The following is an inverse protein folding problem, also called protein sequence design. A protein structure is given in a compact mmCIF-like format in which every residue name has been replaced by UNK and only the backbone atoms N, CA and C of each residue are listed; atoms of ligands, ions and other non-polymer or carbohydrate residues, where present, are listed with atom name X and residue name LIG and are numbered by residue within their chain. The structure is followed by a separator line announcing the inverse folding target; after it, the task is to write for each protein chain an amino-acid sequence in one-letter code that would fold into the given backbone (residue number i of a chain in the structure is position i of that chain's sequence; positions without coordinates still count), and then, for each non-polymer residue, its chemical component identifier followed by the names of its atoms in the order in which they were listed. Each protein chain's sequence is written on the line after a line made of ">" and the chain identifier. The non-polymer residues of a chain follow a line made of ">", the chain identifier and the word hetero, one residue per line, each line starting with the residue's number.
data_IF_874144748494
#
_entry.id   IF_874144748494
#
_cell.length_a   1.000
_cell.length_b   1.000
_cell.length_c   1.000
_cell.angle_alpha   90.00
_cell.angle_beta   90.00
_cell.angle_gamma   90.00
#
_symmetry.space_group_name_H-M   'P 1'
#
loop_
_entity.id
_entity.type
_entity.pdbx_description
1 polymer ?
#
# COMPACT_ATOMS: atom_id res chain seq x y z
N UNK A 1 20.86 -18.42 -58.63
CA UNK A 1 19.95 -18.80 -60.38
C UNK A 1 21.26 -18.83 -60.89
N UNK A 2 20.99 -19.71 -62.03
CA UNK A 2 22.02 -20.13 -63.23
C UNK A 2 23.63 -19.82 -62.74
N UNK A 3 23.95 -20.18 -61.66
CA UNK A 3 25.54 -19.87 -61.04
C UNK A 3 25.75 -18.89 -60.63
N UNK A 4 25.07 -17.85 -60.37
CA UNK A 4 24.98 -16.75 -59.98
C UNK A 4 24.61 -16.34 -58.42
N UNK A 5 25.17 -15.68 -58.00
CA UNK A 5 24.82 -15.28 -56.43
C UNK A 5 23.73 -13.93 -56.15
N UNK A 6 23.20 -13.88 -55.39
CA UNK A 6 22.13 -13.13 -55.59
C UNK A 6 21.88 -12.46 -54.04
N UNK A 7 22.49 -11.35 -53.86
CA UNK A 7 22.34 -10.55 -52.45
C UNK A 7 20.89 -9.67 -52.51
N UNK A 8 20.57 -8.74 -53.66
CA UNK A 8 19.69 -8.12 -53.52
C UNK A 8 18.70 -8.59 -54.79
N UNK A 9 17.31 -7.59 -54.54
CA UNK A 9 16.26 -7.47 -55.67
C UNK A 9 16.39 -7.58 -56.71
N UNK A 10 16.09 -8.09 -57.68
CA UNK A 10 16.34 -7.79 -59.50
C UNK A 10 15.39 -8.47 -60.11
N UNK A 11 15.13 -7.09 -61.03
CA UNK A 11 13.55 -8.02 -62.20
C UNK A 11 14.78 -7.75 -63.75
N UNK A 12 15.99 -7.60 -63.86
CA UNK A 12 16.75 -7.02 -64.80
C UNK A 12 17.46 -8.51 -65.47
N UNK A 13 18.17 -9.40 -64.19
CA UNK A 13 18.53 -9.99 -64.59
C UNK A 13 18.22 -11.66 -66.09
N UNK A 14 19.42 -11.49 -66.61
CA UNK A 14 18.63 -12.52 -67.98
C UNK A 14 19.60 -13.45 -68.07
N UNK A 15 19.03 -14.76 -68.21
CA UNK A 15 19.61 -15.69 -69.04
C UNK A 15 19.40 -16.18 -70.50
N UNK A 16 20.15 -16.60 -70.95
CA UNK A 16 19.74 -17.22 -72.13
C UNK A 16 20.65 -18.60 -72.59
N UNK A 17 19.50 -18.87 -72.97
CA UNK A 17 19.26 -20.81 -73.19
C UNK A 17 19.12 -21.28 -74.46
N UNK A 18 19.45 -22.04 -75.32
CA UNK A 18 18.30 -22.77 -76.71
C UNK A 18 17.92 -23.73 -76.44
N UNK A 19 16.55 -23.23 -77.24
CA UNK A 19 15.63 -24.15 -76.67
C UNK A 19 15.82 -25.36 -77.61
N UNK A 20 14.87 -26.09 -77.89
CA UNK A 20 14.49 -27.80 -78.67
C UNK A 20 14.62 -27.75 -79.93
N UNK A 21 14.74 -26.28 -80.41
CA UNK A 21 14.68 -26.25 -82.06
C UNK A 21 15.74 -25.34 -82.27
N UNK A 22 16.76 -25.40 -81.18
CA UNK A 22 18.29 -24.30 -81.38
C UNK A 22 18.09 -22.88 -81.92
N UNK A 23 16.86 -22.58 -81.17
CA UNK A 23 16.40 -20.77 -80.85
C UNK A 23 17.46 -20.47 -79.88
N UNK A 24 17.25 -19.13 -79.72
CA UNK A 24 17.81 -18.78 -78.16
C UNK A 24 16.56 -18.40 -77.66
N UNK A 25 16.43 -18.70 -76.54
CA UNK A 25 15.49 -18.06 -75.44
C UNK A 25 15.96 -17.75 -74.25
N UNK A 26 15.38 -16.00 -73.90
CA UNK A 26 15.66 -15.50 -72.72
C UNK A 26 15.21 -15.34 -71.65
N UNK A 27 15.27 -15.65 -70.53
CA UNK A 27 14.58 -16.04 -69.56
C UNK A 27 15.21 -15.06 -68.65
N UNK A 28 14.62 -13.88 -67.94
CA UNK A 28 14.28 -12.71 -66.97
C UNK A 28 14.04 -13.38 -65.21
N UNK A 29 14.67 -12.89 -64.50
CA UNK A 29 14.61 -13.48 -62.96
C UNK A 29 13.88 -12.26 -63.07
N UNK A 30 12.93 -12.47 -62.08
CA UNK A 30 12.01 -11.58 -61.27
C UNK A 30 12.34 -12.14 -59.88
N UNK A 31 13.46 -11.34 -59.08
CA UNK A 31 13.51 -11.80 -57.83
C UNK A 31 13.91 -10.73 -56.71
N UNK A 32 12.92 -11.27 -55.61
CA UNK A 32 12.49 -10.16 -54.64
C UNK A 32 12.96 -10.51 -53.17
N UNK A 33 14.29 -10.18 -52.84
CA UNK A 33 14.98 -10.68 -51.28
C UNK A 33 14.24 -9.95 -50.53
N UNK A 34 14.03 -10.14 -49.96
CA UNK A 34 13.06 -9.72 -48.14
C UNK A 34 14.44 -9.73 -47.21
N UNK A 35 14.71 -9.02 -46.12
CA UNK A 35 15.75 -8.69 -44.90
C UNK A 35 15.27 -9.33 -43.94
N UNK A 36 15.82 -10.08 -42.89
CA UNK A 36 16.09 -9.43 -41.49
C UNK A 36 15.88 -8.26 -41.30
N UNK A 37 15.08 -7.52 -40.01
CA UNK A 37 15.31 -6.52 -39.11
C UNK A 37 15.75 -6.65 -37.92
N UNK A 38 16.03 -5.63 -37.26
CA UNK A 38 15.93 -5.93 -35.68
C UNK A 38 15.57 -4.34 -35.00
N UNK A 39 14.89 -4.19 -34.13
CA UNK A 39 14.28 -3.14 -33.31
C UNK A 39 14.22 -3.62 -31.57
N UNK A 40 14.67 -2.02 -30.60
CA UNK A 40 14.41 -2.04 -29.69
C UNK A 40 13.13 -1.57 -29.13
N UNK A 41 13.24 -1.79 -28.09
CA UNK A 41 11.25 -1.44 -27.19
C UNK A 41 11.84 -1.29 -25.82
N UNK A 42 11.39 -0.50 -25.07
CA UNK A 42 11.64 -0.16 -24.10
C UNK A 42 10.27 -0.44 -23.10
N UNK A 43 9.67 -1.10 -22.51
CA UNK A 43 7.96 -1.68 -21.60
C UNK A 43 8.92 -1.39 -19.91
N UNK A 44 7.59 -0.35 -19.49
CA UNK A 44 7.28 -0.91 -18.10
C UNK A 44 6.02 -1.68 -17.41
N UNK A 45 6.20 -2.40 -16.48
CA UNK A 45 4.87 -3.09 -16.20
C UNK A 45 5.24 -3.20 -14.54
N UNK A 46 3.75 -3.63 -13.77
CA UNK A 46 4.29 -4.35 -12.84
C UNK A 46 3.99 -5.44 -12.55
N UNK A 47 4.71 -6.58 -11.80
CA UNK A 47 4.96 -7.61 -11.66
C UNK A 47 4.92 -8.92 -12.90
N UNK A 48 4.38 -8.97 -13.59
CA UNK A 48 4.26 -9.11 -14.63
C UNK A 48 4.51 -8.85 -16.16
N UNK A 49 5.71 -9.16 -16.79
CA UNK A 49 5.10 -8.99 -18.48
C UNK A 49 5.22 -9.95 -19.25
N UNK A 50 4.38 -10.28 -20.29
CA UNK A 50 4.12 -11.50 -21.36
C UNK A 50 4.27 -11.02 -22.59
N UNK A 51 5.83 -11.38 -23.43
CA UNK A 51 6.35 -10.87 -24.57
C UNK A 51 5.29 -11.52 -25.76
N UNK A 52 5.77 -10.90 -26.96
CA UNK A 52 5.19 -11.30 -27.95
C UNK A 52 5.19 -12.65 -28.54
N UNK A 53 6.26 -13.73 -27.99
CA UNK A 53 5.85 -15.00 -27.78
C UNK A 53 5.55 -15.65 -27.03
N UNK A 54 4.55 -15.07 -26.18
CA UNK A 54 3.68 -15.77 -25.29
C UNK A 54 4.82 -16.27 -24.07
N UNK A 55 5.69 -15.85 -23.58
CA UNK A 55 6.65 -15.73 -22.49
C UNK A 55 6.38 -14.89 -21.24
N UNK A 56 6.37 -15.48 -20.31
CA UNK A 56 6.36 -14.54 -18.84
C UNK A 56 7.50 -13.97 -18.70
N UNK A 57 7.93 -12.90 -18.38
CA UNK A 57 8.64 -12.21 -17.42
C UNK A 57 8.45 -11.51 -16.25
N UNK A 58 9.09 -11.92 -14.99
CA UNK A 58 9.14 -10.98 -13.77
C UNK A 58 9.95 -10.11 -13.27
N UNK A 59 11.27 -10.20 -13.78
CA UNK A 59 12.52 -9.26 -13.83
C UNK A 59 12.90 -8.32 -14.45
N UNK A 60 13.29 -7.53 -13.74
CA UNK A 60 13.97 -6.30 -14.95
C UNK A 60 15.03 -6.86 -15.26
N UNK A 61 14.95 -6.32 -16.61
CA UNK A 61 16.55 -7.41 -17.86
C UNK A 61 16.42 -7.07 -18.88
N UNK A 62 17.69 -7.00 -20.05
CA UNK A 62 17.42 -7.00 -21.60
C UNK A 62 16.99 -8.33 -21.73
N UNK A 63 15.95 -8.89 -22.80
CA UNK A 63 15.22 -9.89 -23.63
C UNK A 63 15.60 -9.66 -24.85
N UNK A 64 15.58 -11.00 -25.18
CA UNK A 64 16.21 -10.80 -27.08
C UNK A 64 15.34 -11.55 -27.20
N UNK A 65 14.30 -11.92 -28.70
CA UNK A 65 13.61 -12.81 -29.18
C UNK A 65 13.30 -12.55 -30.66
N UNK A 66 12.90 -13.43 -31.46
CA UNK A 66 12.80 -13.27 -32.20
C UNK A 66 11.48 -13.40 -33.38
N UNK A 67 11.15 -12.10 -33.96
CA UNK A 67 9.87 -12.39 -34.67
C UNK A 67 9.75 -12.39 -36.30
N UNK A 68 8.65 -13.08 -36.56
CA UNK A 68 8.71 -12.72 -37.94
C UNK A 68 8.47 -11.04 -38.03
N UNK A 69 9.03 -10.07 -39.37
CA UNK A 69 8.56 -8.96 -40.01
C UNK A 69 7.24 -9.11 -41.26
N UNK A 70 7.01 -8.17 -41.09
CA UNK A 70 5.87 -7.66 -42.19
C UNK A 70 6.66 -8.38 -43.51
N UNK A 71 6.88 -9.03 -43.74
CA UNK A 71 7.55 -9.83 -45.10
C UNK A 71 7.96 -11.28 -44.77
N UNK A 72 7.99 -11.66 -43.65
CA UNK A 72 8.13 -12.91 -43.32
C UNK A 72 9.35 -12.96 -42.74
N UNK A 73 10.44 -12.36 -42.84
CA UNK A 73 12.07 -12.56 -42.57
C UNK A 73 12.18 -12.69 -40.81
N UNK A 74 13.12 -13.50 -40.19
CA UNK A 74 13.38 -13.08 -38.63
C UNK A 74 13.50 -11.71 -38.64
N UNK A 75 13.21 -11.38 -37.65
CA UNK A 75 13.41 -9.78 -37.40
C UNK A 75 13.56 -10.16 -35.71
N UNK A 76 14.88 -9.76 -35.05
CA UNK A 76 15.40 -9.60 -33.82
C UNK A 76 14.92 -8.46 -32.80
N UNK A 77 13.74 -8.63 -32.05
CA UNK A 77 13.44 -7.40 -30.62
C UNK A 77 14.48 -7.25 -29.89
N UNK A 78 14.84 -6.54 -28.91
CA UNK A 78 15.42 -6.65 -28.10
C UNK A 78 14.58 -5.60 -26.92
N UNK A 79 14.29 -6.47 -26.37
CA UNK A 79 13.20 -4.99 -24.75
C UNK A 79 13.92 -4.60 -23.78
N UNK A 80 14.46 -3.95 -23.53
CA UNK A 80 14.65 -3.62 -22.36
C UNK A 80 13.10 -3.21 -21.36
N UNK A 81 13.12 -4.04 -20.62
CA UNK A 81 12.33 -4.33 -19.25
C UNK A 81 12.23 -4.00 -18.38
N UNK A 82 11.64 -2.91 -17.52
CA UNK A 82 11.65 -2.92 -16.36
C UNK A 82 10.11 -3.30 -15.46
N UNK A 83 10.37 -4.07 -14.52
CA UNK A 83 9.39 -4.93 -13.83
C UNK A 83 9.36 -4.49 -12.32
N UNK A 84 8.41 -3.65 -12.24
CA UNK A 84 7.89 -2.79 -10.74
C UNK A 84 7.14 -3.73 -10.12
N UNK A 85 7.14 -3.93 -8.22
CA UNK A 85 6.65 -5.02 -7.87
C UNK A 85 5.30 -4.28 -7.02
N UNK A 86 4.31 -4.46 -6.42
CA UNK A 86 3.87 -4.26 -5.45
C UNK A 86 4.29 -4.08 -4.08
N UNK A 87 4.17 -3.13 -3.07
CA UNK A 87 4.17 -2.81 -2.20
C UNK A 87 3.51 -3.01 -0.87
N UNK A 88 3.78 -3.11 0.37
CA UNK A 88 2.44 -3.26 1.39
C UNK A 88 3.24 -2.71 2.54
N UNK A 89 2.82 -1.73 2.88
CA UNK A 89 3.11 -0.59 4.12
C UNK A 89 1.90 -1.70 5.17
N UNK A 90 2.62 -1.34 6.10
CA UNK A 90 1.54 -1.75 7.85
C UNK A 90 2.22 -1.26 8.54
N UNK A 91 1.50 -0.40 9.35
CA UNK A 91 1.10 0.44 10.66
C UNK A 91 0.28 0.06 12.05
N UNK A 92 0.89 0.16 13.00
CA UNK A 92 0.32 -0.21 14.32
C UNK A 92 0.20 1.21 14.69
N UNK A 93 -1.12 1.48 15.40
CA UNK A 93 -1.01 2.77 15.97
C UNK A 93 -2.15 2.73 17.19
N UNK A 94 -2.14 3.37 17.84
CA UNK A 94 -2.64 3.15 19.13
C UNK A 94 -3.45 5.00 19.34
N UNK A 95 -4.64 4.57 19.45
CA UNK A 95 -5.61 5.94 19.66
C UNK A 95 -6.50 5.97 20.91
N UNK A 96 -6.95 7.08 21.17
CA UNK A 96 -8.17 7.67 21.97
C UNK A 96 -9.40 7.67 21.11
N UNK A 97 -10.27 7.32 21.54
CA UNK A 97 -12.00 7.38 20.38
C UNK A 97 -11.59 7.08 19.09
N UNK A 98 -10.82 7.34 18.65
CA UNK A 98 -10.89 7.43 17.38
C UNK A 98 -9.71 8.03 16.46
N UNK A 99 -10.12 8.04 15.41
CA UNK A 99 -9.54 8.19 14.23
C UNK A 99 -9.76 8.36 12.15
N UNK A 100 -8.95 9.88 12.24
CA UNK A 100 -9.40 9.76 10.77
C UNK A 100 -7.91 9.12 9.69
N UNK A 101 -8.20 8.22 9.07
CA UNK A 101 -7.05 7.36 9.01
C UNK A 101 -7.61 7.24 6.63
N UNK A 102 -6.40 8.30 5.82
CA UNK A 102 -7.12 8.11 4.39
C UNK A 102 -8.55 8.33 4.15
N UNK A 103 -8.86 10.00 5.09
CA UNK A 103 -9.91 10.25 4.99
C UNK A 103 -11.07 9.65 5.11
N UNK A 104 -10.97 8.11 5.83
CA UNK A 104 -12.15 7.42 6.45
C UNK A 104 -12.02 7.71 8.34
N UNK A 105 -13.07 7.80 8.35
CA UNK A 105 -13.14 7.92 10.49
C UNK A 105 -13.19 6.79 11.17
N UNK A 106 -12.49 6.39 11.73
CA UNK A 106 -12.46 4.81 12.60
C UNK A 106 -12.76 4.97 13.97
N UNK A 107 -13.33 4.16 14.55
CA UNK A 107 -13.77 4.76 15.93
C UNK A 107 -13.36 3.14 16.56
N UNK A 108 -13.03 1.99 16.30
CA UNK A 108 -13.01 0.80 16.25
C UNK A 108 -11.50 0.45 16.19
N UNK A 109 -11.43 -0.56 17.44
CA UNK A 109 -10.05 -1.38 17.05
C UNK A 109 -9.96 -2.66 15.61
N UNK A 110 -8.74 -2.76 15.21
CA UNK A 110 -8.89 -3.78 13.68
C UNK A 110 -8.01 -3.42 12.71
N UNK A 111 -7.72 -4.45 12.03
CA UNK A 111 -6.57 -4.41 10.94
C UNK A 111 -7.57 -3.72 10.19
N UNK A 112 -7.09 -2.18 9.31
CA UNK A 112 -7.92 -1.97 7.91
C UNK A 112 -6.95 -1.92 6.91
N UNK A 113 -7.88 -1.77 5.71
CA UNK A 113 -6.89 -1.87 4.71
C UNK A 113 -7.35 -0.65 3.60
N UNK A 114 -6.44 -0.23 3.05
CA UNK A 114 -6.14 1.02 2.27
C UNK A 114 -5.87 0.44 1.08
N UNK A 115 -6.23 0.27 -0.43
CA UNK A 115 -5.67 0.36 -1.64
C UNK A 115 -4.89 1.90 -2.08
N UNK A 116 -3.69 1.32 -2.36
CA UNK A 116 -2.16 2.82 -2.70
C UNK A 116 -2.07 1.98 -4.38
N UNK A 117 -1.09 3.27 -4.74
CA UNK A 117 -0.57 2.47 -5.51
C UNK A 117 0.97 3.43 -5.30
N UNK A 118 1.84 2.09 -5.56
CA UNK A 118 3.73 2.93 -5.12
C UNK A 118 3.84 3.85 -6.20
N UNK A 119 5.24 4.49 -5.86
CA UNK A 119 6.11 5.40 -6.64
C UNK A 119 5.63 5.37 -8.04
N UNK A 120 6.00 3.98 -8.24
CA UNK A 120 6.31 3.66 -9.81
C UNK A 120 4.48 3.35 -10.08
N UNK A 121 3.38 3.75 -9.92
CA UNK A 121 2.55 3.62 -10.32
C UNK A 121 1.95 1.82 -10.06
N UNK A 122 2.60 0.98 -9.41
CA UNK A 122 1.85 -0.41 -9.25
C UNK A 122 1.05 -0.72 -7.70
N UNK A 123 -0.17 -1.63 -8.55
CA UNK A 123 -0.98 -1.73 -7.00
C UNK A 123 -0.34 -1.76 -5.94
N UNK A 124 -0.73 -1.52 -4.58
CA UNK A 124 -0.23 -1.20 -3.13
C UNK A 124 -1.57 -1.24 -1.94
N UNK A 125 -1.36 -1.79 -0.90
CA UNK A 125 -1.97 -1.51 0.02
C UNK A 125 -1.22 -1.43 1.41
N UNK A 126 -1.97 -0.34 1.63
CA UNK A 126 -1.47 0.35 3.07
C UNK A 126 -2.22 -0.58 4.04
N UNK A 127 -1.96 -1.17 5.69
CA UNK A 127 -2.16 -1.91 6.31
C UNK A 127 -2.28 -1.04 7.62
N UNK A 128 -3.34 -0.71 8.47
CA UNK A 128 -3.42 -0.09 9.55
C UNK A 128 -3.77 -1.17 11.08
N UNK A 129 -2.69 -1.75 11.27
CA UNK A 129 -3.49 -2.42 12.88
C UNK A 129 -4.24 -1.20 13.83
N UNK A 130 -4.69 -0.58 14.45
CA UNK A 130 -5.73 -0.10 15.12
C UNK A 130 -5.98 -0.41 16.21
N UNK A 131 -5.54 0.18 17.35
CA UNK A 131 -6.03 0.23 19.04
C UNK A 131 -6.87 1.29 19.69
N UNK A 132 -8.00 1.11 19.56
CA UNK A 132 -8.72 2.21 19.92
C UNK A 132 -9.14 2.00 21.67
N UNK A 133 -8.89 2.97 22.29
CA UNK A 133 -8.85 2.80 23.75
C UNK A 133 -10.13 3.72 23.69
N UNK A 134 -11.25 3.90 24.56
CA UNK A 134 -12.26 4.95 24.75
C UNK A 134 -11.84 5.75 26.09
N UNK A 135 -12.06 6.67 25.68
CA UNK A 135 -12.22 7.98 27.00
C UNK A 135 -13.03 8.07 27.78
N UNK A 136 -13.75 7.34 28.82
CA UNK A 136 -14.49 7.09 29.70
C UNK A 136 -14.70 8.92 30.82
N UNK A 137 -15.43 9.40 30.61
CA UNK A 137 -15.63 10.43 31.63
C UNK A 137 -16.94 9.76 32.48
N UNK A 138 -16.34 9.04 33.84
CA UNK A 138 -17.45 8.47 34.47
C UNK A 138 -18.00 9.86 35.41
N UNK A 139 -19.03 10.47 34.63
CA UNK A 139 -19.77 11.25 35.78
C UNK A 139 -20.41 9.92 36.73
N UNK A 140 -19.64 9.70 38.15
CA UNK A 140 -20.56 8.64 38.43
C UNK A 140 -21.91 9.96 38.98
N UNK A 141 -22.75 8.86 38.58
CA UNK A 141 -24.23 9.15 39.25
C UNK A 141 -23.95 10.08 40.19
N UNK A 142 -24.60 10.92 40.52
CA UNK A 142 -24.45 11.78 42.09
C UNK A 142 -25.07 10.93 42.90
N UNK A 143 -24.60 10.06 43.60
CA UNK A 143 -25.00 9.49 44.79
C UNK A 143 -24.23 10.19 45.98
N UNK A 144 -25.21 11.43 46.12
CA UNK A 144 -25.36 12.25 47.10
C UNK A 144 -24.63 11.43 48.49
N UNK A 145 -23.61 11.49 48.29
CA UNK A 145 -22.98 10.51 49.98
C UNK A 145 -23.16 11.43 51.06
N UNK A 146 -24.24 10.97 51.39
CA UNK A 146 -24.49 11.51 53.09
C UNK A 146 -23.56 11.24 54.25
N UNK A 147 -22.17 11.86 54.83
CA UNK A 147 -21.71 11.06 55.48
C UNK A 147 -21.35 11.79 56.77
N UNK A 148 -21.69 11.58 57.98
CA UNK A 148 -21.07 12.59 59.39
C UNK A 148 -19.93 12.46 59.47
N UNK A 149 -19.22 13.64 59.35
CA UNK A 149 -18.33 14.31 60.43
C UNK A 149 -17.06 13.78 59.00
N UNK A 150 -16.42 12.65 58.24
CA UNK A 150 -15.56 12.42 57.74
C UNK A 150 -16.12 11.91 56.38
N UNK A 151 -15.46 11.51 55.19
CA UNK A 151 -15.47 10.73 54.12
C UNK A 151 -14.44 10.15 53.74
N UNK A 152 -14.00 9.02 53.17
CA UNK A 152 -12.73 8.58 52.30
C UNK A 152 -13.23 8.02 51.56
N UNK A 153 -12.91 8.80 49.67
CA UNK A 153 -12.86 8.41 48.69
C UNK A 153 -12.44 7.08 48.20
N UNK A 154 -12.79 6.00 47.77
CA UNK A 154 -12.44 4.44 47.75
C UNK A 154 -12.54 4.35 46.24
N UNK A 155 -11.39 3.25 45.79
CA UNK A 155 -12.00 2.52 44.68
C UNK A 155 -12.63 1.41 44.86
N UNK A 156 -12.65 0.53 43.93
CA UNK A 156 -13.12 -0.67 44.07
C UNK A 156 -12.94 -1.85 44.84
N UNK A 157 -11.47 -1.20 45.32
CA UNK A 157 -10.44 -2.39 45.64
C UNK A 157 -10.08 -1.57 47.22
N UNK A 158 -11.02 -0.75 47.56
CA UNK A 158 -11.19 0.07 48.49
C UNK A 158 -9.73 0.53 48.94
N UNK A 159 -8.65 1.26 47.93
CA UNK A 159 -7.81 1.53 48.00
C UNK A 159 -8.00 2.86 47.90
N UNK A 160 -7.67 4.27 48.99
CA UNK A 160 -7.95 5.56 48.55
C UNK A 160 -7.39 6.13 47.32
N UNK A 161 -8.94 6.83 47.18
CA UNK A 161 -8.26 7.59 45.76
C UNK A 161 -7.88 9.35 46.62
N UNK A 162 -6.81 9.57 45.66
CA UNK A 162 -6.51 11.05 46.01
C UNK A 162 -7.42 12.04 44.94
N UNK A 163 -7.96 13.07 44.88
CA UNK A 163 -9.16 14.07 44.12
C UNK A 163 -7.84 14.51 43.51
N UNK A 164 -7.90 15.45 42.56
CA UNK A 164 -7.09 16.41 41.82
C UNK A 164 -7.35 17.97 42.10
N UNK A 165 -8.78 18.02 42.58
CA UNK A 165 -9.15 19.17 42.62
C UNK A 165 -9.05 19.68 44.42
N UNK A 166 -8.91 19.26 45.24
CA UNK A 166 -8.79 18.87 46.87
C UNK A 166 -7.40 19.58 47.02
N UNK A 167 -8.56 20.98 47.30
CA UNK A 167 -7.47 21.88 48.14
C UNK A 167 -7.62 21.70 49.42
N UNK A 168 -5.82 20.96 50.01
CA UNK A 168 -5.66 20.45 51.33
C UNK A 168 -5.15 21.79 51.96
N UNK A 169 -5.92 22.14 52.89
CA UNK A 169 -5.26 22.61 54.17
C UNK A 169 -4.59 22.17 55.14
N UNK A 170 -3.94 20.62 55.12
CA UNK A 170 -3.04 20.14 55.76
C UNK A 170 -2.94 19.00 54.86
N UNK A 171 -1.59 19.13 54.30
CA UNK A 171 -1.02 17.35 53.76
C UNK A 171 -1.23 16.11 54.38
N UNK A 172 -1.92 16.06 55.54
CA UNK A 172 -1.91 14.90 56.12
C UNK A 172 -3.41 14.15 55.36
N UNK A 173 -4.10 15.06 55.70
CA UNK A 173 -5.74 14.95 55.05
C UNK A 173 -6.67 14.55 53.90
N UNK A 174 -4.82 14.20 52.78
CA UNK A 174 -5.48 14.48 51.36
C UNK A 174 -5.68 13.23 50.98
N UNK A 175 -7.43 13.35 50.45
CA UNK A 175 -8.40 12.08 49.96
C UNK A 175 -9.34 12.01 51.37
N UNK A 176 -9.22 12.77 52.30
CA UNK A 176 -10.34 12.98 53.46
C UNK A 176 -10.92 14.16 53.63
N UNK A 177 -12.02 13.79 53.33
CA UNK A 177 -13.25 15.30 53.44
C UNK A 177 -13.92 15.24 54.84
N UNK A 178 -13.77 16.12 55.39
CA UNK A 178 -14.08 16.15 56.82
C UNK A 178 -14.49 17.42 57.85
N UNK A 179 -14.89 18.18 56.80
CA UNK A 179 -15.89 19.53 57.39
C UNK A 179 -16.88 19.64 56.71
N UNK A 180 -18.11 20.47 57.57
CA UNK A 180 -19.86 20.11 56.66
C UNK A 180 -19.53 21.12 55.52
N UNK A 181 -19.82 20.20 53.88
CA UNK A 181 -20.30 21.32 52.99
C UNK A 181 -20.28 20.42 51.72
N UNK A 182 -20.38 21.28 50.22
CA UNK A 182 -20.36 20.57 49.28
C UNK A 182 -19.39 20.41 48.35
N UNK A 183 -18.65 19.38 48.21
CA UNK A 183 -17.32 19.02 47.94
C UNK A 183 -17.51 18.43 46.17
N UNK A 184 -16.86 18.75 45.52
CA UNK A 184 -16.99 18.74 44.12
C UNK A 184 -15.20 18.14 44.08
N UNK A 185 -14.76 16.71 43.83
CA UNK A 185 -13.81 16.50 43.33
C UNK A 185 -13.00 15.49 42.19
N UNK A 186 -12.61 15.79 41.39
CA UNK A 186 -12.03 14.32 40.40
C UNK A 186 -10.70 13.83 40.45
N UNK A 187 -10.63 12.80 39.49
CA UNK A 187 -9.14 12.03 39.62
C UNK A 187 -9.08 11.36 37.99
N UNK A 188 -7.82 12.18 37.31
CA UNK A 188 -7.67 11.63 36.07
C UNK A 188 -6.58 10.31 35.94
N UNK A 189 -6.88 9.23 35.50
CA UNK A 189 -6.82 7.86 35.14
C UNK A 189 -6.26 8.00 34.06
N UNK A 190 -4.84 7.43 33.65
CA UNK A 190 -4.57 7.26 32.19
C UNK A 190 -4.41 5.78 31.86
N UNK A 191 -5.31 4.83 30.70
CA UNK A 191 -5.21 4.04 30.61
C UNK A 191 -4.04 3.54 29.85
N UNK A 192 -3.84 1.79 29.85
CA UNK A 192 -2.84 1.65 29.07
C UNK A 192 -2.59 1.79 27.47
N UNK A 193 -3.61 2.25 26.68
CA UNK A 193 -3.47 3.23 25.53
C UNK A 193 -2.84 4.47 25.80
N UNK A 194 -2.83 4.93 27.08
CA UNK A 194 -2.14 6.78 26.85
C UNK A 194 -3.43 7.56 26.73
N UNK A 195 -4.97 6.88 27.17
CA UNK A 195 -6.22 7.58 27.10
C UNK A 195 -6.22 8.20 28.45
N UNK A 196 -6.78 9.15 28.95
CA UNK A 196 -7.81 9.94 30.18
C UNK A 196 -8.61 9.88 30.33
N UNK A 197 -8.89 8.71 31.43
CA UNK A 197 -10.26 8.97 31.75
C UNK A 197 -10.23 9.78 33.11
N UNK A 198 -12.07 11.11 33.35
CA UNK A 198 -11.72 11.27 34.66
C UNK A 198 -13.12 10.95 34.96
N UNK A 199 -12.96 10.50 37.01
CA UNK A 199 -14.05 10.00 37.28
C UNK A 199 -13.97 11.14 38.76
N UNK A 200 -15.20 11.82 38.55
CA UNK A 200 -15.88 12.89 39.23
C UNK A 200 -16.56 12.14 40.71
N UNK A 201 -16.03 13.16 41.58
CA UNK A 201 -16.86 12.84 42.99
C UNK A 201 -17.57 14.10 43.41
N UNK A 202 -18.86 13.89 43.43
CA UNK A 202 -19.91 14.97 44.42
C UNK A 202 -20.15 14.59 45.85
N UNK A 203 -19.90 15.38 46.80
CA UNK A 203 -20.03 14.92 48.14
C UNK A 203 -20.55 16.10 49.07
N UNK A 204 -21.82 15.95 50.10
CA UNK A 204 -22.39 16.40 50.45
C UNK A 204 -22.34 15.91 51.94
N UNK A 205 -21.64 16.57 53.09
CA UNK A 205 -21.16 16.36 54.30
C UNK A 205 -22.32 17.14 55.46
#
# INVERSE_FOLDING_TARGET
>A
WNGTLYTASTSTATYTTTNSNNCDSTVTLNLIINYSSSGDTSITRCDIYIDATGNPHTSTGLYTFILPNSVGCDSTVSLDLTVNHYDSSFTSLAVCDSIIWNNVFYDLSGIYYYPTLTVNGCDSVAALNLVVSPTYTYATNVDTVFACDTYEWLDANGVRIIGENFAVSNPQDSGLYGNVGIYEDYKTYTSVGGCDSTVYLYLDL
#
